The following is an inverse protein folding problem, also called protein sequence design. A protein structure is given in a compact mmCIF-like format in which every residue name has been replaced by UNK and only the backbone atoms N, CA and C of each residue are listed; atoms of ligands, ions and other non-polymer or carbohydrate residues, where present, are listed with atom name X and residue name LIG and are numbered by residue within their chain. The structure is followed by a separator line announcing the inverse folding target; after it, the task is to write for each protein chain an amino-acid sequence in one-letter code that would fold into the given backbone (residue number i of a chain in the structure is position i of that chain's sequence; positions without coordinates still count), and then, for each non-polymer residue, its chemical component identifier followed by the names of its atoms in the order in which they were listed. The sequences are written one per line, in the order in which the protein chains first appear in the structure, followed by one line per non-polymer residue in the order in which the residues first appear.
data_IF_422314673048
#
_entry.id   IF_422314673048
#
_cell.length_a   1.000
_cell.length_b   1.000
_cell.length_c   1.000
_cell.angle_alpha   90.00
_cell.angle_beta   90.00
_cell.angle_gamma   90.00
#
_symmetry.space_group_name_H-M   'P 1'
#
loop_
_entity.id
_entity.type
_entity.pdbx_description
1 polymer ?
#
# COMPACT_ATOMS: atom_id res chain seq x y z
N UNK A 1 4.91 16.41 -11.95
CA UNK A 1 5.37 15.94 -12.21
C UNK A 1 6.84 17.43 -11.90
N UNK A 2 7.54 17.31 -10.80
CA UNK A 2 8.90 18.54 -10.26
C UNK A 2 7.92 19.22 -9.53
N UNK A 3 6.82 18.79 -9.32
CA UNK A 3 6.13 19.83 -7.74
C UNK A 3 6.97 19.69 -6.57
N UNK A 4 8.17 20.65 -6.67
CA UNK A 4 8.79 20.31 -5.17
C UNK A 4 8.83 21.75 -4.69
N UNK A 5 8.42 23.05 -5.25
CA UNK A 5 8.87 24.25 -4.65
C UNK A 5 7.48 24.85 -4.08
N UNK A 6 7.10 25.89 -2.80
CA UNK A 6 6.34 26.66 -2.91
C UNK A 6 5.57 27.59 -3.92
N UNK A 7 6.39 27.97 -4.99
CA UNK A 7 6.54 29.29 -6.00
C UNK A 7 5.84 28.68 -6.90
N UNK A 8 6.34 26.91 -7.23
CA UNK A 8 5.31 26.27 -8.31
C UNK A 8 4.21 25.65 -7.73
N UNK A 9 4.11 25.20 -6.78
CA UNK A 9 2.44 24.78 -6.20
C UNK A 9 1.52 26.03 -6.48
N UNK A 10 1.95 27.47 -5.76
CA UNK A 10 0.90 28.84 -5.90
C UNK A 10 0.68 28.57 -7.46
N UNK A 11 1.79 28.77 -8.32
CA UNK A 11 1.60 29.17 -9.93
C UNK A 11 1.14 28.42 -10.40
N UNK A 12 0.65 26.74 -9.99
CA UNK A 12 -0.06 26.52 -10.48
C UNK A 12 -1.62 26.51 -10.12
N UNK A 13 -1.59 26.80 -8.39
CA UNK A 13 -2.88 27.13 -7.77
C UNK A 13 -3.47 28.15 -8.40
N UNK A 14 -2.61 29.22 -8.82
CA UNK A 14 -3.24 30.73 -9.74
C UNK A 14 -3.19 30.23 -10.98
N UNK A 15 -3.16 29.53 -11.38
CA UNK A 15 -3.50 29.00 -13.12
C UNK A 15 -4.41 28.29 -12.88
N UNK A 16 -5.39 27.93 -12.01
CA UNK A 16 -6.77 27.15 -11.83
C UNK A 16 -6.77 25.74 -11.34
N UNK A 17 -5.16 25.01 -11.41
CA UNK A 17 -4.95 23.34 -11.42
C UNK A 17 -5.94 23.24 -9.79
N UNK A 18 -7.02 22.82 -9.65
CA UNK A 18 -7.67 22.15 -8.25
C UNK A 18 -6.68 21.60 -7.34
N UNK A 19 -5.95 20.46 -7.76
CA UNK A 19 -4.92 19.68 -7.08
C UNK A 19 -3.77 19.62 -7.96
N UNK A 20 -2.41 19.90 -6.68
CA UNK A 20 -1.10 19.57 -6.98
C UNK A 20 -0.50 18.20 -6.53
N UNK A 21 0.34 17.62 -7.20
CA UNK A 21 1.04 16.16 -6.83
C UNK A 21 2.27 16.22 -6.45
N UNK A 22 2.92 16.28 -5.68
CA UNK A 22 4.31 16.90 -4.44
C UNK A 22 5.20 15.15 -5.54
N UNK A 23 6.32 15.97 -5.37
CA UNK A 23 7.52 14.75 -5.77
C UNK A 23 7.64 14.30 -4.65
N UNK A 24 8.80 13.14 -4.61
CA UNK A 24 8.79 12.08 -3.60
C UNK A 24 9.61 12.22 -2.28
N UNK A 25 10.38 13.27 -3.03
CA UNK A 25 11.80 13.21 -1.98
C UNK A 25 11.81 14.41 -1.43
N UNK A 26 10.74 14.75 -0.84
CA UNK A 26 10.41 16.24 -0.21
C UNK A 26 10.39 15.77 1.35
N UNK A 27 10.87 16.72 2.53
CA UNK A 27 11.02 16.55 4.00
C UNK A 27 9.33 17.11 4.08
N UNK A 28 8.83 16.03 5.50
CA UNK A 28 7.72 17.00 6.05
C UNK A 28 7.50 18.61 6.08
N UNK A 29 8.85 19.24 6.33
CA UNK A 29 8.93 20.97 6.20
C UNK A 29 8.45 21.43 4.83
N UNK A 30 9.40 21.09 3.94
CA UNK A 30 9.11 21.42 2.64
C UNK A 30 7.42 20.90 2.30
N UNK A 31 7.15 20.23 2.55
CA UNK A 31 5.81 19.83 2.35
C UNK A 31 4.53 20.58 3.10
N UNK A 32 4.88 20.85 4.30
CA UNK A 32 4.06 21.90 5.20
C UNK A 32 4.39 23.51 4.53
N UNK A 33 5.56 23.95 3.69
CA UNK A 33 5.87 24.79 3.52
C UNK A 33 5.22 25.62 1.86
N UNK A 34 5.38 23.83 1.33
CA UNK A 34 4.43 24.06 -0.27
C UNK A 34 2.93 24.05 -0.25
N UNK A 35 2.02 23.54 1.06
CA UNK A 35 0.83 23.12 1.58
C UNK A 35 0.44 24.76 1.92
N UNK A 36 1.13 25.64 2.59
CA UNK A 36 0.98 27.18 3.08
C UNK A 36 1.03 27.87 1.61
N UNK A 37 1.58 27.67 0.58
CA UNK A 37 2.06 28.64 0.00
C UNK A 37 0.53 28.50 -1.35
N UNK A 38 -0.11 27.43 -1.52
CA UNK A 38 -1.28 27.03 -2.30
C UNK A 38 -2.67 27.32 -1.73
N UNK A 39 -3.75 28.06 -2.40
CA UNK A 39 -4.92 27.07 -2.50
C UNK A 39 -5.16 25.62 -2.99
N UNK A 40 -4.81 25.67 -3.75
CA UNK A 40 -4.55 24.30 -4.42
C UNK A 40 -4.70 22.78 -3.52
N UNK A 41 -5.30 21.92 -3.56
CA UNK A 41 -5.43 20.88 -2.63
C UNK A 41 -4.05 20.03 -2.65
N UNK A 42 -3.16 19.74 -2.37
CA UNK A 42 -2.00 18.96 -2.32
C UNK A 42 -2.17 17.58 -1.75
N UNK A 43 -1.78 16.68 -2.88
CA UNK A 43 -1.54 15.02 -3.12
C UNK A 43 0.10 14.95 -2.59
N UNK A 44 0.07 14.33 -1.56
CA UNK A 44 1.46 13.58 -1.43
C UNK A 44 1.11 12.05 -2.19
N UNK A 45 2.68 11.00 -2.42
CA UNK A 45 2.92 9.98 -2.73
C UNK A 45 2.96 9.21 -0.68
N UNK A 46 2.57 8.24 -0.71
CA UNK A 46 2.40 7.99 0.66
C UNK A 46 2.90 6.33 0.99
N UNK A 47 2.96 5.48 -0.75
CA UNK A 47 3.03 4.45 -0.04
C UNK A 47 3.74 3.44 -1.57
N UNK A 48 4.71 2.71 -1.68
CA UNK A 48 5.42 2.20 -2.93
C UNK A 48 6.46 2.56 -3.66
N UNK A 49 6.84 1.81 -5.13
CA UNK A 49 8.32 2.23 -5.09
C UNK A 49 8.62 3.67 -5.87
N UNK A 50 9.76 3.84 -4.97
CA UNK A 50 10.57 5.39 -5.05
C UNK A 50 11.58 5.18 -6.81
N UNK A 51 11.21 6.42 -7.23
CA UNK A 51 12.18 6.95 -8.40
C UNK A 51 13.10 7.31 -7.51
N UNK A 52 14.32 6.62 -8.06
CA UNK A 52 15.77 7.23 -7.22
C UNK A 52 16.12 8.75 -8.12
N UNK A 53 15.92 8.74 -9.08
CA UNK A 53 16.21 10.54 -10.07
C UNK A 53 15.17 11.09 -9.58
N UNK A 54 15.03 12.51 -9.87
CA UNK A 54 14.09 13.50 -9.90
C UNK A 54 13.22 13.23 -10.84
N UNK A 55 11.87 13.17 -10.47
CA UNK A 55 10.62 13.31 -11.61
C UNK A 55 10.61 14.08 -12.75
N UNK A 56 10.68 13.41 -14.15
CA UNK A 56 10.74 14.27 -15.37
C UNK A 56 12.15 14.64 -16.00
N UNK A 57 13.41 15.05 -15.11
CA UNK A 57 14.89 15.06 -15.25
C UNK A 57 15.40 13.79 -15.23
N UNK A 58 15.49 12.50 -15.17
CA UNK A 58 16.12 11.04 -14.96
C UNK A 58 16.32 10.84 -17.11
N UNK A 59 17.60 11.01 -17.18
CA UNK A 59 17.52 10.55 -18.65
C UNK A 59 18.31 9.10 -18.60
N UNK A 60 18.74 8.51 -17.69
CA UNK A 60 19.82 7.39 -17.37
C UNK A 60 18.94 6.39 -18.79
N UNK A 61 17.52 5.55 -18.48
CA UNK A 61 16.83 4.87 -19.06
C UNK A 61 16.96 5.35 -20.46
N UNK A 62 16.91 6.44 -20.87
CA UNK A 62 17.07 7.39 -22.18
C UNK A 62 18.67 6.43 -22.56
N UNK A 63 19.27 7.06 -22.26
CA UNK A 63 21.11 6.70 -22.41
C UNK A 63 21.31 5.68 -22.38
N UNK A 64 20.79 4.69 -21.92
CA UNK A 64 20.80 3.26 -22.03
C UNK A 64 20.16 2.43 -22.95
N UNK A 65 19.09 2.74 -23.25
CA UNK A 65 18.29 1.91 -23.73
C UNK A 65 17.54 2.55 -24.89
N UNK A 66 17.56 3.49 -25.07
CA UNK A 66 16.58 4.22 -25.87
C UNK A 66 15.68 4.85 -25.32
N UNK A 67 15.42 4.35 -24.24
CA UNK A 67 13.68 4.54 -23.51
C UNK A 67 13.56 5.65 -22.80
N UNK A 68 12.63 6.32 -22.82
CA UNK A 68 12.45 7.62 -21.80
C UNK A 68 11.76 7.56 -21.15
N UNK A 69 12.40 7.50 -19.40
CA UNK A 69 11.23 7.74 -18.27
C UNK A 69 10.90 8.72 -18.05
N UNK A 70 10.98 9.66 -18.71
CA UNK A 70 10.26 11.19 -18.40
C UNK A 70 8.97 11.14 -19.98
N UNK A 71 9.03 10.14 -20.19
CA UNK A 71 7.67 9.76 -21.43
C UNK A 71 7.03 8.44 -20.94
N UNK A 72 7.24 7.89 -19.76
CA UNK A 72 6.37 7.08 -19.25
C UNK A 72 7.30 5.11 -19.50
N UNK A 73 8.14 4.98 -20.49
CA UNK A 73 8.91 3.92 -21.13
C UNK A 73 10.01 3.58 -20.47
N UNK A 74 10.44 3.95 -18.90
CA UNK A 74 11.83 3.91 -18.27
C UNK A 74 12.01 2.32 -18.22
N UNK A 75 13.30 2.13 -19.00
CA UNK A 75 13.69 0.55 -18.75
C UNK A 75 14.12 0.10 -17.29
N UNK A 76 14.33 0.96 -16.03
CA UNK A 76 14.67 0.61 -15.18
C UNK A 76 16.04 0.33 -14.90
N UNK A 77 16.81 1.33 -15.23
CA UNK A 77 18.44 0.75 -15.19
C UNK A 77 18.79 1.11 -13.77
N UNK A 78 18.41 1.94 -13.18
CA UNK A 78 18.34 2.28 -12.07
C UNK A 78 18.75 0.94 -10.88
N UNK A 79 17.64 -0.25 -11.31
CA UNK A 79 17.27 -1.47 -10.55
C UNK A 79 18.28 -2.59 -11.04
N UNK A 80 19.15 -2.37 -12.29
CA UNK A 80 20.33 -3.30 -12.38
C UNK A 80 21.79 -2.96 -11.17
N UNK A 81 22.60 -4.32 -11.42
CA UNK A 81 23.84 -3.85 -10.59
C UNK A 81 24.67 -3.56 -11.10
N UNK A 82 25.61 -2.20 -10.49
CA UNK A 82 26.68 -1.37 -10.95
C UNK A 82 27.87 -1.62 -9.98
N UNK A 83 28.78 -1.59 -10.41
CA UNK A 83 30.06 -1.33 -9.55
C UNK A 83 30.30 0.09 -9.81
N UNK A 84 31.07 0.55 -8.06
CA UNK A 84 31.23 1.99 -7.79
C UNK A 84 33.20 2.01 -8.23
N UNK A 85 33.30 2.82 -8.50
CA UNK A 85 34.54 2.70 -9.25
C UNK A 85 35.28 4.23 -9.16
N UNK A 86 36.47 4.56 -9.25
CA UNK A 86 37.06 5.79 -8.59
C UNK A 86 37.66 6.47 -10.59
N UNK A 87 38.27 7.43 -10.51
CA UNK A 87 38.38 7.79 -11.78
C UNK A 87 39.55 7.55 -12.35
N UNK A 88 40.44 6.53 -11.76
CA UNK A 88 41.39 5.48 -12.01
C UNK A 88 41.27 3.72 -12.22
N UNK A 89 39.73 3.62 -11.95
CA UNK A 89 39.49 2.16 -12.48
C UNK A 89 39.29 1.45 -10.76
N UNK A 90 40.07 2.27 -10.01
CA UNK A 90 39.81 1.26 -8.59
C UNK A 90 38.54 1.04 -8.54
N UNK A 91 38.21 0.02 -8.06
CA UNK A 91 36.75 -0.55 -7.81
C UNK A 91 36.58 -0.81 -6.22
N UNK A 92 35.82 0.17 -5.86
CA UNK A 92 35.23 -0.23 -4.11
C UNK A 92 33.99 -0.98 -4.03
N UNK A 93 32.99 -0.79 -4.88
CA UNK A 93 31.95 -1.73 -4.41
C UNK A 93 31.81 -2.79 -5.68
N UNK A 94 31.57 -3.92 -5.92
CA UNK A 94 31.13 -4.60 -7.06
C UNK A 94 29.94 -5.41 -7.24
N UNK A 95 29.45 -5.19 -8.38
CA UNK A 95 27.99 -6.24 -8.61
C UNK A 95 26.91 -5.75 -7.70
N UNK A 96 26.56 -4.39 -7.03
CA UNK A 96 25.68 -4.35 -6.29
C UNK A 96 24.62 -3.42 -6.87
N UNK A 97 23.13 -3.37 -6.06
CA UNK A 97 21.67 -2.05 -6.70
C UNK A 97 21.64 -0.96 -6.37
N UNK A 98 23.28 -0.27 -6.11
CA UNK A 98 23.22 1.06 -6.17
C UNK A 98 22.69 1.79 -5.79
N UNK A 99 21.76 1.96 -7.32
CA UNK A 99 20.89 2.95 -7.77
C UNK A 99 19.19 2.17 -6.97
N UNK A 100 19.06 1.03 -6.60
CA UNK A 100 17.83 0.27 -6.34
C UNK A 100 17.62 1.11 -4.74
N UNK A 101 16.57 1.95 -4.40
CA UNK A 101 15.98 2.25 -3.35
C UNK A 101 15.04 1.20 -2.77
N UNK A 102 14.75 1.38 -1.06
CA UNK A 102 13.58 0.41 -0.80
C UNK A 102 11.97 1.35 -1.11
N UNK A 103 10.88 0.84 -1.24
CA UNK A 103 9.73 1.24 -0.94
C UNK A 103 9.37 2.42 0.21
N UNK A 104 9.14 2.72 -0.17
CA UNK A 104 8.28 4.76 0.83
C UNK A 104 6.72 3.59 1.34
N UNK A 105 7.03 3.71 2.66
CA UNK A 105 5.66 3.51 3.56
C UNK A 105 5.73 4.66 4.57
N UNK A 106 4.65 5.48 4.60
CA UNK A 106 3.97 6.69 5.35
C UNK A 106 3.15 6.84 6.21
N UNK A 107 2.50 5.20 6.29
CA UNK A 107 1.24 4.93 6.69
C UNK A 107 1.27 5.64 8.10
N UNK A 108 2.30 5.21 8.83
CA UNK A 108 2.61 6.13 10.75
C UNK A 108 2.31 7.56 10.50
N UNK A 109 2.74 8.02 8.98
CA UNK A 109 2.91 9.43 9.32
C UNK A 109 1.58 10.38 8.54
N UNK A 110 0.81 9.28 8.42
CA UNK A 110 -0.78 9.76 7.86
C UNK A 110 -1.09 11.70 8.44
N UNK A 111 -1.01 11.26 10.20
CA UNK A 111 -1.43 12.48 10.95
C UNK A 111 -0.60 13.96 10.85
N UNK A 112 0.90 13.19 10.40
CA UNK A 112 1.85 14.56 10.60
C UNK A 112 1.83 15.40 8.68
N UNK A 113 1.32 14.43 8.06
CA UNK A 113 0.58 15.06 6.50
C UNK A 113 -0.28 15.83 6.65
N UNK A 114 -1.26 15.21 6.99
CA UNK A 114 -2.90 16.32 7.40
C UNK A 114 -2.55 17.23 8.03
N UNK A 115 -1.60 17.05 9.54
CA UNK A 115 -1.40 18.68 9.90
C UNK A 115 -0.33 19.80 9.52
N UNK A 116 0.21 19.17 8.05
CA UNK A 116 1.41 20.13 7.10
C UNK A 116 -0.03 20.43 6.07
N UNK A 117 -1.18 19.95 6.08
CA UNK A 117 -1.98 20.44 4.87
C UNK A 117 -2.39 19.63 3.78
N UNK A 118 -1.29 18.37 3.68
CA UNK A 118 -2.01 17.68 2.67
C UNK A 118 -3.45 16.84 2.67
N UNK A 119 -4.16 16.86 2.06
CA UNK A 119 -5.62 16.68 2.52
C UNK A 119 -5.67 14.88 1.20
N UNK A 120 -4.86 15.00 0.31
CA UNK A 120 -5.02 13.53 -0.47
C UNK A 120 -3.66 12.88 -0.64
N UNK A 121 -3.44 11.17 -0.56
CA UNK A 121 -2.89 10.71 -0.72
C UNK A 121 -2.80 9.82 -1.61
N UNK A 122 -1.38 9.37 -2.27
CA UNK A 122 -1.28 9.03 -3.66
C UNK A 122 -0.55 7.28 -3.11
N UNK A 123 -1.33 6.09 -3.53
CA UNK A 123 -0.81 4.99 -3.73
C UNK A 123 0.07 4.45 -4.77
N UNK A 124 1.41 3.91 -5.17
CA UNK A 124 2.01 4.00 -6.16
C UNK A 124 1.67 2.27 -5.84
N UNK A 125 1.26 1.68 -7.17
CA UNK A 125 0.62 0.58 -7.46
C UNK A 125 0.75 0.25 -9.39
N UNK A 126 1.27 0.75 -9.78
CA UNK A 126 1.52 0.68 -11.51
C UNK A 126 2.37 -0.59 -11.41
N UNK A 127 1.71 -1.91 -11.93
CA UNK A 127 2.26 -2.85 -12.27
C UNK A 127 2.10 -4.06 -11.14
N UNK A 128 1.07 -3.30 -10.61
CA UNK A 128 1.04 -4.50 -9.00
C UNK A 128 -0.28 -4.96 -9.18
N UNK A 129 -0.67 -6.55 -8.68
CA UNK A 129 -1.84 -7.10 -8.71
C UNK A 129 -2.81 -6.86 -7.75
N UNK A 130 -4.13 -7.54 -7.98
CA UNK A 130 -5.52 -7.10 -7.33
C UNK A 130 -5.06 -6.78 -5.98
N UNK A 131 -4.06 -8.52 -5.63
CA UNK A 131 -3.80 -8.64 -3.63
C UNK A 131 -3.01 -7.66 -3.40
N UNK A 132 -2.32 -7.16 -3.86
CA UNK A 132 -1.29 -6.10 -3.57
C UNK A 132 -2.21 -4.78 -3.50
N UNK A 133 -3.07 -4.39 -4.17
CA UNK A 133 -4.11 -3.14 -4.04
C UNK A 133 -5.23 -3.36 -2.85
N UNK A 134 -5.73 -4.33 -3.00
CA UNK A 134 -6.93 -4.61 -1.73
C UNK A 134 -5.94 -4.58 -0.44
N UNK A 135 -4.66 -5.33 -0.54
CA UNK A 135 -4.06 -5.23 1.07
C UNK A 135 -3.71 -3.91 1.10
N UNK A 136 -2.91 -3.01 0.37
CA UNK A 136 -2.38 -1.46 0.74
C UNK A 136 -3.71 -0.68 0.69
N UNK A 137 -4.81 -0.73 0.51
CA UNK A 137 -5.90 0.73 0.29
C UNK A 137 -6.05 0.15 1.29
N UNK A 138 -6.74 -0.83 1.93
CA UNK A 138 -7.75 -1.21 3.01
C UNK A 138 -6.60 -0.83 4.05
N UNK A 139 -4.86 -1.16 4.41
CA UNK A 139 -4.53 -0.87 5.08
C UNK A 139 -4.25 0.68 5.41
N UNK A 140 -4.12 2.00 4.31
CA UNK A 140 -4.14 3.13 4.16
C UNK A 140 -5.56 3.85 4.79
N UNK A 141 -6.49 2.67 4.20
CA UNK A 141 -7.98 3.49 4.74
C UNK A 141 -7.99 3.26 6.32
N UNK A 142 -7.78 2.37 7.23
CA UNK A 142 -7.50 2.41 8.43
C UNK A 142 -6.60 3.39 8.85
N UNK A 143 -5.23 3.82 8.40
CA UNK A 143 -4.60 4.76 8.89
C UNK A 143 -5.34 5.77 8.67
N UNK A 144 -6.14 6.62 7.40
CA UNK A 144 -6.27 7.76 7.49
C UNK A 144 -7.48 7.58 8.77
N UNK A 145 -8.30 6.68 8.72
CA UNK A 145 -9.42 6.56 9.60
C UNK A 145 -9.03 6.80 11.37
N UNK A 146 -8.05 6.11 11.19
CA UNK A 146 -7.33 6.12 12.75
C UNK A 146 -6.91 7.91 13.17
N UNK A 147 -6.25 8.33 12.25
CA UNK A 147 -5.75 9.52 11.94
C UNK A 147 -6.55 10.81 12.49
N UNK A 148 -7.82 10.73 11.69
CA UNK A 148 -9.23 11.43 11.49
C UNK A 148 -10.14 11.35 13.05
N UNK A 149 -10.01 10.27 13.67
CA UNK A 149 -9.90 9.91 14.84
C UNK A 149 -9.96 10.95 16.01
N UNK A 150 -8.89 11.12 15.99
CA UNK A 150 -7.84 11.98 16.95
C UNK A 150 -7.60 13.68 16.56
N UNK A 151 -8.40 14.08 15.20
CA UNK A 151 -8.31 15.30 14.69
C UNK A 151 -10.08 15.67 13.92
N UNK A 152 -10.35 16.33 15.13
CA UNK A 152 -12.15 16.67 15.19
C UNK A 152 -11.79 17.90 14.13
N UNK A 153 -10.78 19.15 13.37
CA UNK A 153 -11.14 19.62 12.84
C UNK A 153 -10.96 19.28 10.96
N UNK A 154 -10.84 17.53 10.84
CA UNK A 154 -11.00 17.20 9.93
C UNK A 154 -11.72 16.15 9.63
N UNK A 155 -12.38 16.06 8.06
CA UNK A 155 -13.40 15.12 7.65
C UNK A 155 -13.32 14.01 6.86
N UNK A 156 -13.49 13.17 6.59
CA UNK A 156 -13.82 12.19 5.18
C UNK A 156 -13.84 13.10 3.82
N UNK A 157 -13.82 13.08 2.78
CA UNK A 157 -13.91 13.77 1.60
C UNK A 157 -15.46 12.97 1.09
N UNK A 158 -15.79 11.67 1.44
CA UNK A 158 -16.78 10.55 0.79
C UNK A 158 -17.25 9.95 2.04
N UNK A 159 -19.12 9.74 1.81
CA UNK A 159 -19.62 8.98 2.41
C UNK A 159 -19.16 7.41 2.70
N UNK A 160 -19.36 7.04 3.59
CA UNK A 160 -19.45 5.73 3.72
C UNK A 160 -17.97 5.04 4.35
N UNK A 161 -18.32 3.43 4.85
CA UNK A 161 -17.32 3.22 5.37
C UNK A 161 -16.83 1.61 4.75
N UNK A 162 -15.48 1.73 4.70
CA UNK A 162 -15.00 0.29 3.88
C UNK A 162 -14.87 -0.68 4.90
N UNK A 163 -15.85 -2.23 4.82
CA UNK A 163 -15.91 -2.83 5.59
C UNK A 163 -14.87 -4.27 4.99
N UNK A 164 -13.58 -4.57 5.56
CA UNK A 164 -12.54 -5.58 4.76
C UNK A 164 -12.88 -6.74 5.81
N UNK A 165 -13.10 -7.54 5.56
CA UNK A 165 -13.31 -8.81 5.67
C UNK A 165 -11.81 -10.05 5.89
N UNK A 166 -10.78 -8.93 5.59
CA UNK A 166 -9.07 -9.48 6.30
C UNK A 166 -8.63 -8.71 6.83
N UNK A 167 -7.28 -8.42 7.93
CA UNK A 167 -6.54 -8.01 8.32
C UNK A 167 -5.34 -7.50 7.56
N UNK A 168 -5.48 -6.15 6.98
CA UNK A 168 -4.28 -5.55 6.05
C UNK A 168 -3.27 -5.49 6.75
N UNK A 169 -2.25 -5.91 6.02
CA UNK A 169 -0.53 -6.23 6.50
C UNK A 169 0.60 -5.68 4.85
N UNK A 170 0.97 -4.56 5.05
CA UNK A 170 1.44 -4.31 4.12
C UNK A 170 2.74 -5.11 3.61
N UNK A 171 3.23 -5.05 4.40
CA UNK A 171 4.71 -6.27 4.92
C UNK A 171 4.47 -7.34 4.17
N UNK A 172 3.25 -8.47 3.82
CA UNK A 172 2.38 -9.52 3.16
C UNK A 172 2.83 -9.09 1.59
N UNK A 173 2.44 -7.61 1.08
CA UNK A 173 2.49 -7.70 -0.25
C UNK A 173 4.16 -7.33 -1.32
N UNK A 174 4.07 -6.61 -1.87
CA UNK A 174 5.49 -6.84 -2.82
C UNK A 174 6.28 -5.71 -2.11
N UNK A 175 7.40 -5.39 -1.58
CA UNK A 175 7.98 -4.06 -0.94
C UNK A 175 9.70 -5.04 -1.25
N UNK A 176 10.71 -4.54 -1.37
CA UNK A 176 12.24 -3.89 -1.18
C UNK A 176 12.49 -3.56 0.22
N UNK A 177 11.82 -3.78 1.13
CA UNK A 177 12.01 -3.44 2.44
C UNK A 177 11.79 -1.54 2.23
N UNK A 178 11.14 -1.53 3.49
CA UNK A 178 10.39 -0.42 3.66
C UNK A 178 11.19 1.01 3.83
N UNK A 179 10.96 2.32 3.62
CA UNK A 179 11.68 3.45 4.03
C UNK A 179 10.76 4.58 4.45
N UNK A 180 11.07 5.65 5.41
CA UNK A 180 10.49 6.75 4.64
C UNK A 180 11.15 7.98 3.97
N UNK A 181 12.37 7.27 2.89
CA UNK A 181 12.62 8.20 2.50
C UNK A 181 13.21 9.27 2.85
N UNK A 182 12.81 10.71 2.12
CA UNK A 182 13.75 11.86 2.83
C UNK A 182 12.35 12.33 3.42
N UNK A 183 11.29 11.79 4.00
CA UNK A 183 10.20 12.41 4.68
C UNK A 183 11.18 13.10 6.02
N UNK A 184 11.90 12.08 6.93
CA UNK A 184 12.24 12.86 8.45
C UNK A 184 13.65 13.61 7.96
N UNK A 185 14.11 14.29 6.72
CA UNK A 185 15.24 14.60 6.03
C UNK A 185 15.89 13.50 5.16
N UNK A 186 17.03 13.80 4.91
CA UNK A 186 18.13 12.97 4.31
C UNK A 186 18.85 12.25 5.15
N UNK A 187 18.55 10.68 5.62
CA UNK A 187 19.35 10.06 6.20
C UNK A 187 19.78 8.61 5.18
N UNK A 188 20.68 7.84 6.06
CA UNK A 188 20.83 6.69 5.53
C UNK A 188 19.64 5.39 5.90
N UNK A 189 19.77 4.44 4.88
CA UNK A 189 19.23 3.21 4.99
C UNK A 189 18.14 3.46 3.96
N UNK A 190 18.04 4.14 3.15
CA UNK A 190 16.71 4.52 2.07
C UNK A 190 17.14 3.18 0.39
N UNK A 191 18.78 2.65 0.33
CA UNK A 191 18.90 1.69 -0.46
C UNK A 191 18.45 0.75 0.35
N UNK A 192 18.04 -0.31 -1.00
CA UNK A 192 18.08 -1.83 -1.17
C UNK A 192 19.14 -2.25 -2.36
N UNK A 193 20.24 -2.73 -1.51
CA UNK A 193 21.78 -2.78 -2.60
C UNK A 193 21.95 -4.53 -2.99
N UNK A 194 20.98 -5.16 -1.93
CA UNK A 194 21.11 -6.96 -1.87
C UNK A 194 20.36 -7.29 -3.58
N UNK A 195 19.62 -6.46 -3.26
CA UNK A 195 18.03 -6.94 -4.74
C UNK A 195 17.31 -5.72 -5.18
N UNK A 196 16.62 -6.13 -6.69
CA UNK A 196 15.78 -4.75 -6.61
C UNK A 196 14.40 -5.59 -6.82
N UNK A 197 14.45 -6.74 -6.11
CA UNK A 197 13.10 -7.52 -6.28
C UNK A 197 12.23 -7.34 -5.04
N UNK A 198 11.59 -8.06 -4.63
CA UNK A 198 10.65 -7.76 -3.59
C UNK A 198 11.38 -9.23 -2.66
N UNK A 199 11.35 -8.54 -1.39
CA UNK A 199 11.91 -9.55 -0.03
C UNK A 199 10.82 -9.59 0.77
N UNK A 200 9.78 -8.99 0.84
CA UNK A 200 8.09 -9.16 1.74
C UNK A 200 9.07 -9.01 3.16
N UNK A 201 8.15 -9.86 3.62
CA UNK A 201 8.11 -10.24 5.01
C UNK A 201 9.43 -10.63 5.74
N UNK A 202 10.08 -9.83 7.20
CA UNK A 202 11.32 -10.21 7.48
C UNK A 202 10.90 -11.91 8.30
N UNK A 203 11.13 -12.84 8.15
CA UNK A 203 10.51 -13.87 9.31
C UNK A 203 11.72 -14.51 10.25
N UNK A 204 12.61 -13.79 10.37
CA UNK A 204 14.20 -14.73 11.16
C UNK A 204 15.19 -15.03 10.57
N UNK A 205 16.09 -15.96 11.44
CA UNK A 205 17.57 -16.35 10.62
C UNK A 205 17.31 -17.81 10.89
N UNK A 206 18.35 -18.65 9.68
CA UNK A 206 18.82 -19.82 9.64
C UNK A 206 19.17 -20.35 10.72
N UNK A 207 18.85 -20.86 11.85
CA UNK A 207 19.71 -21.20 13.28
C UNK A 207 20.67 -22.79 12.42
N UNK A 208 19.73 -23.83 11.72
CA UNK A 208 20.69 -24.76 11.78
C UNK A 208 20.21 -25.42 10.32
N UNK A 209 21.47 -26.06 9.35
CA UNK A 209 20.90 -26.60 7.71
C UNK A 209 21.47 -28.07 7.87
N UNK A 210 20.42 -28.67 7.59
CA UNK A 210 20.59 -30.31 7.24
C UNK A 210 19.91 -30.67 6.27
N UNK A 211 20.07 -32.20 5.22
CA UNK A 211 20.05 -32.60 4.20
C UNK A 211 19.34 -31.55 3.59
N UNK A 212 17.59 -31.77 3.73
CA UNK A 212 16.41 -30.93 2.87
C UNK A 212 16.49 -30.08 3.76
N UNK A 213 16.54 -29.37 4.76
CA UNK A 213 15.64 -28.36 5.12
C UNK A 213 16.46 -27.52 6.33
N UNK A 214 16.28 -26.72 7.15
CA UNK A 214 16.60 -25.33 8.08
C UNK A 214 15.82 -25.31 9.19
N UNK A 215 16.41 -24.79 10.32
CA UNK A 215 15.32 -24.76 11.50
C UNK A 215 15.70 -22.70 11.74
N UNK A 216 14.99 -22.05 11.97
CA UNK A 216 14.81 -21.02 12.21
C UNK A 216 14.96 -20.70 13.97
N UNK A 217 15.90 -19.33 13.77
CA UNK A 217 15.82 -18.96 15.23
C UNK A 217 14.46 -17.90 15.26
N UNK A 218 13.79 -18.18 16.65
CA UNK A 218 12.47 -17.92 16.64
C UNK A 218 11.26 -18.76 16.19
N UNK A 219 9.86 -18.45 16.51
CA UNK A 219 8.82 -18.85 15.45
C UNK A 219 8.10 -18.35 14.42
N UNK A 220 8.43 -19.13 13.24
CA UNK A 220 7.66 -18.46 12.47
C UNK A 220 6.31 -19.09 11.72
N UNK A 221 5.15 -18.60 11.40
CA UNK A 221 4.30 -19.14 10.44
C UNK A 221 4.14 -19.21 9.15
N UNK A 222 5.24 -20.02 8.67
CA UNK A 222 5.66 -20.26 7.38
C UNK A 222 4.18 -21.57 6.88
N UNK A 223 3.95 -21.72 5.87
CA UNK A 223 3.15 -22.62 5.48
C UNK A 223 3.32 -23.11 3.94
N UNK A 224 3.24 -24.38 3.65
CA UNK A 224 3.11 -25.14 2.43
C UNK A 224 2.88 -24.30 1.25
N UNK A 225 3.50 -24.07 0.58
CA UNK A 225 3.12 -23.09 -0.86
C UNK A 225 3.69 -21.24 -0.43
N UNK A 226 4.16 -20.84 0.71
CA UNK A 226 4.73 -20.13 0.75
C UNK A 226 6.40 -19.93 -0.17
N UNK A 227 6.61 -18.29 -0.81
CA UNK A 227 7.60 -18.00 -1.13
C UNK A 227 8.17 -17.72 -0.05
N UNK A 228 9.91 -18.01 0.00
CA UNK A 228 10.99 -17.59 0.87
C UNK A 228 11.90 -17.11 0.17
N UNK A 229 12.74 -16.09 0.63
CA UNK A 229 14.07 -15.94 0.30
C UNK A 229 15.14 -15.27 1.35
N UNK A 230 16.29 -15.75 1.03
CA UNK A 230 17.53 -15.56 1.68
C UNK A 230 18.55 -14.35 0.93
N UNK A 231 18.59 -13.53 1.97
CA UNK A 231 20.20 -12.54 1.22
C UNK A 231 21.05 -13.35 1.88
N UNK A 232 22.14 -13.51 1.29
CA UNK A 232 23.40 -13.90 1.16
C UNK A 232 24.62 -12.85 0.66
N UNK A 233 25.70 -12.66 0.87
CA UNK A 233 27.18 -12.19 0.38
C UNK A 233 27.11 -11.94 -1.49
N UNK A 234 26.51 -13.17 -1.30
CA UNK A 234 26.17 -13.26 -3.07
C UNK A 234 24.88 -12.93 -3.71
N UNK A 235 24.14 -12.30 -3.10
CA UNK A 235 22.65 -11.64 -3.53
C UNK A 235 21.73 -12.60 -2.56
N UNK A 236 20.52 -12.02 -3.41
CA UNK A 236 19.51 -13.24 -2.67
C UNK A 236 18.98 -14.60 -3.22
N UNK A 237 18.74 -15.26 -2.84
CA UNK A 237 18.39 -16.66 -3.49
C UNK A 237 16.98 -16.94 -3.23
N UNK A 238 15.77 -17.28 -3.69
CA UNK A 238 14.25 -17.71 -3.60
C UNK A 238 14.18 -19.28 -3.94
N UNK A 239 13.31 -19.68 -2.97
CA UNK A 239 12.83 -20.83 -3.26
C UNK A 239 10.80 -21.05 -2.31
N UNK A 240 10.28 -22.20 -2.43
CA UNK A 240 9.18 -22.06 -2.15
C UNK A 240 9.40 -23.51 -0.86
N UNK A 241 8.50 -22.90 0.26
CA UNK A 241 8.33 -23.95 1.52
C UNK A 241 7.26 -25.34 0.84
N UNK A 242 8.09 -26.29 1.00
CA UNK A 242 7.85 -27.49 1.07
C UNK A 242 6.66 -27.85 1.86
N UNK A 243 7.33 -27.80 3.28
CA UNK A 243 6.73 -28.77 4.25
C UNK A 243 7.20 -27.18 5.92
N UNK A 244 6.32 -26.88 6.55
CA UNK A 244 6.93 -26.24 7.67
C UNK A 244 6.05 -26.92 9.23
N UNK A 245 6.88 -27.42 10.31
CA UNK A 245 6.24 -27.82 11.45
C UNK A 245 7.23 -26.77 12.54
N UNK A 246 6.67 -26.20 13.40
CA UNK A 246 7.05 -25.07 13.99
C UNK A 246 8.66 -24.37 13.78
N UNK A 247 9.46 -24.30 13.69
CA UNK A 247 10.68 -24.11 13.27
C UNK A 247 11.28 -24.59 12.54
N UNK A 248 11.23 -26.13 12.08
CA UNK A 248 11.76 -26.93 11.20
C UNK A 248 11.01 -26.59 9.22
N UNK A 249 11.68 -25.97 8.79
CA UNK A 249 11.58 -25.70 7.45
C UNK A 249 11.75 -26.61 6.21
N UNK A 250 11.26 -27.28 5.12
CA UNK A 250 11.67 -27.65 4.29
C UNK A 250 11.16 -27.04 2.69
N UNK A 251 12.55 -26.88 2.37
CA UNK A 251 12.28 -26.19 1.15
C UNK A 251 12.23 -26.83 -0.33
N UNK A 252 11.96 -26.62 -1.06
CA UNK A 252 11.73 -27.09 -2.22
C UNK A 252 13.39 -27.23 -3.29
N UNK A 253 14.17 -26.10 -2.33
CA UNK A 253 15.21 -26.40 -2.96
C UNK A 253 16.38 -25.82 -1.80
N UNK A 254 17.20 -26.22 -1.89
CA UNK A 254 18.51 -26.13 -0.58
C UNK A 254 19.59 -25.06 -0.81
N UNK A 255 19.42 -24.92 -2.26
CA UNK A 255 20.44 -23.97 -2.93
C UNK A 255 20.78 -22.71 -2.03
N UNK A 256 22.12 -22.25 -1.64
CA UNK A 256 22.07 -20.88 -0.68
C UNK A 256 21.68 -20.59 0.23
N UNK A 257 21.21 -21.99 1.00
CA UNK A 257 20.81 -21.62 2.35
C UNK A 257 21.98 -21.92 3.33
N UNK A 258 22.74 -20.96 3.80
CA UNK A 258 23.57 -20.87 4.95
C UNK A 258 22.49 -21.02 6.34
N UNK A 259 23.41 -21.39 7.50
CA UNK A 259 23.46 -20.72 8.57
C UNK A 259 23.40 -19.67 8.87
N UNK A 260 23.24 -18.64 9.57
CA UNK A 260 22.82 -16.95 9.97
C UNK A 260 22.20 -16.39 8.74
N UNK A 261 21.80 -16.96 7.32
CA UNK A 261 21.29 -16.25 6.45
C UNK A 261 20.16 -15.62 7.34
N UNK A 262 19.31 -14.23 6.69
CA UNK A 262 17.97 -13.81 6.68
C UNK A 262 17.31 -14.20 6.00
N UNK A 263 16.02 -14.55 6.29
CA UNK A 263 15.04 -15.05 5.87
C UNK A 263 13.92 -14.33 5.82
N UNK A 264 13.66 -14.11 4.46
CA UNK A 264 12.50 -13.13 4.17
C UNK A 264 10.95 -14.02 3.51
N UNK A 265 9.95 -13.49 4.07
CA UNK A 265 8.67 -14.39 3.05
C UNK A 265 7.91 -13.38 2.27
N UNK A 266 8.08 -13.60 0.82
CA UNK A 266 8.09 -12.85 0.07
C UNK A 266 6.90 -13.17 -0.77
N UNK A 267 6.04 -14.22 -0.60
CA UNK A 267 5.04 -14.60 -0.73
C UNK A 267 3.92 -15.34 0.28
N UNK A 268 3.26 -14.89 0.61
CA UNK A 268 2.11 -15.85 1.94
C UNK A 268 1.15 -16.03 1.46
N UNK A 269 1.10 -17.51 0.85
CA UNK A 269 0.16 -18.30 0.36
C UNK A 269 -1.17 -17.99 0.62
N UNK A 270 -1.41 -18.18 1.91
CA UNK A 270 -2.33 -18.00 2.58
C UNK A 270 -3.71 -17.25 2.82
N UNK A 271 -2.54 -16.14 2.86
CA UNK A 271 -2.92 -14.10 2.91
C UNK A 271 -3.55 -14.11 1.70
N UNK A 272 -2.86 -14.46 0.38
CA UNK A 272 -3.04 -14.32 -1.19
C UNK A 272 -4.05 -14.88 -0.98
N UNK A 273 -4.42 -16.34 -0.51
CA UNK A 273 -5.62 -17.07 -1.14
C UNK A 273 -7.24 -16.23 -0.12
N UNK A 274 -6.79 -15.71 0.96
CA UNK A 274 -8.14 -14.74 1.79
C UNK A 274 -8.46 -13.47 0.72
N UNK A 275 -7.30 -12.70 0.30
CA UNK A 275 -6.88 -11.43 -0.27
C UNK A 275 -8.23 -11.82 -1.45
N UNK A 276 -7.62 -13.09 -2.34
CA UNK A 276 -9.00 -13.24 -3.70
C UNK A 276 -10.11 -13.62 -3.36
N UNK A 277 -10.07 -14.55 -2.47
CA UNK A 277 -11.21 -14.55 -2.19
C UNK A 277 -12.55 -13.33 -1.06
N UNK A 278 -11.78 -12.35 -0.73
CA UNK A 278 -12.21 -11.35 -0.19
C UNK A 278 -13.29 -10.77 -0.42
N UNK A 279 -14.78 -10.11 0.05
CA UNK A 279 -16.11 -9.46 -0.15
C UNK A 279 -15.53 -8.04 0.30
N UNK A 280 -15.05 -7.46 0.90
CA UNK A 280 -14.61 -6.51 1.23
C UNK A 280 -15.32 -5.31 0.56
N UNK A 281 -16.73 -4.58 1.25
CA UNK A 281 -17.21 -3.58 0.73
C UNK A 281 -17.56 -2.36 1.10
N UNK A 282 -17.93 -1.53 0.35
CA UNK A 282 -17.86 -0.28 0.85
C UNK A 282 -19.49 0.21 1.32
N UNK A 283 -20.02 0.38 2.17
CA UNK A 283 -21.24 0.44 3.01
C UNK A 283 -21.38 2.05 3.32
N UNK A 284 -22.68 2.67 2.73
CA UNK A 284 -23.27 3.68 3.93
C UNK A 284 -24.38 3.42 4.41
N UNK A 285 -24.10 3.95 5.91
CA UNK A 285 -24.81 4.17 6.92
C UNK A 285 -26.42 4.58 6.19
N UNK A 286 -27.56 4.18 6.17
CA UNK A 286 -28.46 4.70 5.86
C UNK A 286 -30.44 4.49 7.11
N UNK A 287 -31.27 5.18 6.61
CA UNK A 287 -31.99 5.48 7.66
C UNK A 287 -33.10 5.05 6.55
N UNK A 288 -33.77 4.00 6.92
CA UNK A 288 -35.15 3.68 5.76
C UNK A 288 -36.45 3.83 6.50
N UNK A 289 -37.29 4.59 5.99
CA UNK A 289 -38.69 5.13 6.80
C UNK A 289 -39.66 4.14 5.44
N UNK A 290 -40.07 3.57 5.77
CA UNK A 290 -41.36 2.69 5.27
C UNK A 290 -42.83 3.51 5.95
N UNK A 291 -43.45 3.77 4.56
CA UNK A 291 -44.89 3.93 5.35
C UNK A 291 -45.70 2.99 4.10
N UNK A 292 -47.16 2.59 5.14
CA UNK A 292 -48.14 1.97 4.37
C UNK A 292 -49.11 2.65 4.48
N UNK A 293 -49.96 2.61 3.35
CA UNK A 293 -51.10 2.81 3.60
C UNK A 293 -52.42 2.30 2.99
N UNK A 294 -53.36 3.03 2.73
CA UNK A 294 -54.69 1.74 2.07
C UNK A 294 -54.37 1.59 0.47
N UNK A 295 -53.55 2.42 -0.13
CA UNK A 295 -53.08 2.87 -1.17
C UNK A 295 -52.40 1.92 -1.53
N UNK A 296 -51.33 1.70 -0.92
CA UNK A 296 -49.23 0.87 -1.19
C UNK A 296 -49.01 1.25 -0.16
N UNK A 297 -47.51 1.08 -0.85
CA UNK A 297 -46.31 1.64 0.37
C UNK A 297 -45.28 2.55 -0.56
N UNK A 298 -44.74 3.01 0.99
CA UNK A 298 -43.46 3.81 0.05
C UNK A 298 -42.47 3.69 0.98
N UNK A 299 -41.30 3.83 0.13
CA UNK A 299 -39.54 3.90 1.64
C UNK A 299 -38.81 4.99 0.94
N UNK A 300 -38.80 5.55 1.96
CA UNK A 300 -37.62 6.54 1.86
C UNK A 300 -36.39 5.72 2.38
N UNK A 301 -34.96 6.26 1.86
CA UNK A 301 -33.65 6.20 2.15
C UNK A 301 -33.49 7.63 2.48
N UNK A 302 -32.67 7.69 3.98
CA UNK A 302 -31.56 9.37 4.10
C UNK A 302 -30.30 8.66 4.36
N UNK A 303 -29.49 8.77 3.79
CA UNK A 303 -27.96 8.80 4.08
C UNK A 303 -27.31 9.61 4.94
N UNK A 304 -26.11 9.37 5.85
CA UNK A 304 -25.58 10.17 6.95
C UNK A 304 -25.11 11.31 6.14
N UNK A 305 -25.16 11.72 4.99
CA UNK A 305 -25.15 13.41 4.07
C UNK A 305 -26.41 13.66 3.92
N UNK A 306 -27.30 13.52 4.33
CA UNK A 306 -28.87 14.01 4.38
C UNK A 306 -29.07 13.65 2.91
N UNK A 307 -28.84 12.81 1.83
CA UNK A 307 -29.36 12.42 0.29
C UNK A 307 -30.47 11.58 0.59
N UNK A 308 -31.59 11.81 0.07
CA UNK A 308 -32.31 11.24 0.41
C UNK A 308 -33.04 10.57 -1.65
N UNK A 309 -33.46 9.06 -0.88
CA UNK A 309 -34.24 8.28 -2.07
C UNK A 309 -35.52 7.87 -1.97
N UNK A 310 -36.51 8.20 -2.38
CA UNK A 310 -37.85 7.46 -2.34
C UNK A 310 -38.19 6.32 -3.51
N UNK A 311 -38.91 5.54 -3.04
CA UNK A 311 -40.04 4.51 -4.14
C UNK A 311 -41.25 4.54 -3.31
N UNK A 312 -41.92 4.42 -4.43
CA UNK A 312 -43.32 4.07 -3.64
C UNK A 312 -43.96 3.14 -4.45
N UNK A 313 -45.20 2.32 -4.37
CA UNK A 313 -46.04 1.49 -5.37
C UNK A 313 -47.23 1.35 -4.79
N UNK A 314 -48.31 1.37 -5.87
CA UNK A 314 -49.43 1.40 -5.19
C UNK A 314 -50.13 -0.26 -5.90
N UNK A 315 -50.16 -0.91 -4.88
CA UNK A 315 -50.99 -2.25 -4.40
C UNK A 315 -51.64 -2.12 -3.67
N UNK A 316 -53.12 -2.75 -3.56
CA UNK A 316 -54.59 -3.18 -2.98
C UNK A 316 -53.79 -4.06 -1.93
N UNK A 317 -53.53 -3.19 -0.59
CA UNK A 317 -53.02 -3.92 0.26
C UNK A 317 -54.37 -5.16 0.89
N UNK A 318 -54.48 -6.69 0.81
CA UNK A 318 -54.53 -7.70 1.43
C UNK A 318 -54.84 -7.80 3.26
N UNK A 319 -55.82 -8.59 3.81
CA UNK A 319 -55.45 -8.69 5.10
C UNK A 319 -54.40 -9.54 5.47
N UNK A 320 -53.76 -9.67 6.32
CA UNK A 320 -52.32 -10.67 6.56
C UNK A 320 -53.18 -11.75 7.08
N UNK A 321 -53.16 -12.89 6.22
CA UNK A 321 -53.12 -14.23 6.84
C UNK A 321 -52.90 -14.48 7.89
N UNK A 322 -51.87 -14.21 8.61
CA UNK A 322 -51.49 -14.31 9.90
C UNK A 322 -50.87 -12.81 10.83
N UNK A 323 -51.77 -12.02 11.20
CA UNK A 323 -51.32 -11.18 11.85
C UNK A 323 -49.97 -10.81 12.97
N UNK A 324 -50.17 -11.75 13.17
CA UNK A 324 -48.45 -12.05 14.24
C UNK A 324 -47.61 -12.53 13.91
N UNK A 325 -47.27 -12.60 12.78
CA UNK A 325 -45.86 -13.10 12.45
C UNK A 325 -44.84 -11.63 11.73
N UNK A 326 -46.15 -10.62 11.83
CA UNK A 326 -45.33 -9.45 12.09
C UNK A 326 -44.32 -8.73 13.26
N UNK A 327 -44.61 -9.32 13.80
CA UNK A 327 -43.52 -9.07 15.14
C UNK A 327 -42.12 -10.06 15.86
N UNK A 328 -41.94 -11.02 14.78
CA UNK A 328 -41.31 -11.88 15.69
C UNK A 328 -39.97 -12.47 14.63
N UNK A 329 -40.29 -11.40 13.38
CA UNK A 329 -38.98 -12.03 12.81
C UNK A 329 -38.35 -10.13 12.52
N UNK A 330 -37.06 -9.56 13.60
CA UNK A 330 -36.27 -8.70 13.15
C UNK A 330 -35.43 -8.40 11.75
N UNK A 331 -36.35 -7.98 10.83
CA UNK A 331 -35.54 -7.68 9.36
C UNK A 331 -34.38 -7.07 8.92
N UNK A 332 -33.93 -6.58 9.88
CA UNK A 332 -32.66 -6.05 10.00
C UNK A 332 -31.51 -6.94 10.63
N UNK A 333 -31.50 -8.63 10.92
CA UNK A 333 -30.49 -8.98 11.17
C UNK A 333 -30.17 -10.04 10.50
N UNK A 334 -30.69 -10.05 8.61
CA UNK A 334 -30.35 -10.91 7.97
C UNK A 334 -29.77 -9.94 6.64
#
# INVERSE_FOLDING_TARGET
VCNSTPEGARFLGEAGFARVILERNLSLDEIRAICSATAAEVECFVHGAICVGFSGRCFLSRSMSGRSGNRGACSQPCRLAWDLADGRGRTYIAGKHLLSVRDMNLSHRIGDLLDAGVTSFKIEGRLKDTNYIKNVVAYYRRAVDEALAVRPGFVRSSAGESVPDFTPDPSKSFTRGESEYFFAGKRPGVASFDTPKAVGEYVGRVAKVFGNGFTLLGEADLAPGDGICFITPHGVTGTNVNAAEGRRIVPNRMEGIVAGAEVYRNSDRLFNLRLERSRTRRVIPATAVAEVSAEGFAITYTDCEGVTASAARTVPLDRAKNPCLLYTSDAADE
#
